data_IF_096928168180
#
_entry.id   IF_096928168180
#
_cell.length_a   1.000
_cell.length_b   1.000
_cell.length_c   1.000
_cell.angle_alpha   90.00
_cell.angle_beta   90.00
_cell.angle_gamma   90.00
#
_symmetry.space_group_name_H-M   'P 1'
#
loop_
_entity.id
_entity.type
_entity.pdbx_description
1 polymer ?
#
# COMPACT_ATOMS: atom_id res chain seq x y z
N UNK A 1 -23.38 23.10 -4.79
CA UNK A 1 -23.51 22.04 -4.14
C UNK A 1 -23.49 21.84 -2.71
N UNK A 2 -24.33 21.58 -2.13
CA UNK A 2 -24.40 21.46 -0.87
C UNK A 2 -22.79 20.58 -0.25
N UNK A 3 -22.18 20.65 0.22
CA UNK A 3 -21.54 19.67 0.76
C UNK A 3 -21.72 19.05 2.28
N UNK A 4 -22.65 17.97 1.43
CA UNK A 4 -23.34 17.08 2.80
C UNK A 4 -22.48 16.94 3.68
N UNK A 5 -22.50 17.80 4.65
CA UNK A 5 -21.44 17.27 5.93
C UNK A 5 -21.92 16.32 6.84
N UNK A 6 -21.66 15.27 6.37
CA UNK A 6 -21.54 14.06 7.05
C UNK A 6 -20.99 14.38 8.75
N UNK A 7 -21.78 13.74 9.23
CA UNK A 7 -20.96 14.14 11.27
C UNK A 7 -19.90 13.44 11.33
N UNK A 8 -18.82 14.03 11.97
CA UNK A 8 -17.16 13.68 12.14
C UNK A 8 -17.75 11.68 12.79
N UNK A 9 -18.52 11.67 13.59
CA UNK A 9 -18.72 9.83 13.55
C UNK A 9 -18.50 9.14 12.79
N UNK A 10 -19.59 9.53 11.75
CA UNK A 10 -19.86 8.44 10.29
C UNK A 10 -18.85 8.64 9.89
N UNK A 11 -17.88 10.04 9.39
CA UNK A 11 -16.95 10.11 8.55
C UNK A 11 -15.56 9.18 9.42
N UNK A 12 -15.48 9.02 10.35
CA UNK A 12 -14.35 8.24 11.19
C UNK A 12 -14.78 6.93 11.06
N UNK A 13 -15.75 5.86 11.07
CA UNK A 13 -16.46 5.03 10.67
C UNK A 13 -16.11 4.51 9.06
N UNK A 14 -16.94 5.52 8.40
CA UNK A 14 -16.07 5.16 6.79
C UNK A 14 -14.87 4.89 6.36
N UNK A 15 -14.18 5.87 7.43
CA UNK A 15 -12.68 5.92 6.85
C UNK A 15 -11.85 4.87 7.77
N UNK A 16 -12.35 4.61 9.20
CA UNK A 16 -11.63 2.92 9.31
C UNK A 16 -12.40 1.54 8.37
N UNK A 17 -13.35 1.75 7.98
CA UNK A 17 -14.28 0.87 7.08
C UNK A 17 -13.33 0.41 5.59
N UNK A 18 -12.47 1.87 5.27
CA UNK A 18 -11.97 2.19 3.93
C UNK A 18 -10.12 1.31 3.87
N UNK A 19 -9.56 1.63 5.33
CA UNK A 19 -8.34 1.28 5.80
C UNK A 19 -8.77 -0.47 6.05
N UNK A 20 -9.98 -1.08 6.53
CA UNK A 20 -10.06 -2.46 6.80
C UNK A 20 -10.10 -3.16 5.62
N UNK A 21 -10.91 -2.47 4.36
CA UNK A 21 -10.85 -3.19 3.30
C UNK A 21 -9.37 -3.12 2.74
N UNK A 22 -8.50 -2.07 2.82
CA UNK A 22 -7.45 -1.89 2.08
C UNK A 22 -6.40 -2.91 2.41
N UNK A 23 -6.82 -3.43 3.92
CA UNK A 23 -5.88 -4.36 4.39
C UNK A 23 -6.64 -5.66 4.32
N UNK A 24 -7.62 -6.14 4.20
CA UNK A 24 -7.98 -7.25 3.71
C UNK A 24 -7.36 -7.54 2.36
N UNK A 25 -7.38 -6.86 1.39
CA UNK A 25 -6.80 -6.96 -0.62
C UNK A 25 -4.98 -7.11 0.42
N UNK A 26 -4.16 -6.48 0.43
CA UNK A 26 -3.14 -6.41 1.03
C UNK A 26 -2.98 -8.19 1.80
N UNK A 27 -3.96 -8.44 2.77
CA UNK A 27 -3.90 -9.72 3.35
C UNK A 27 -4.06 -11.12 2.44
N UNK A 28 -4.92 -10.36 1.70
CA UNK A 28 -5.15 -11.51 0.54
C UNK A 28 -4.05 -11.66 -0.11
N UNK A 29 -3.83 -10.94 -1.13
CA UNK A 29 -2.42 -10.74 -2.08
C UNK A 29 -1.48 -11.68 -1.35
N UNK A 30 -0.81 -11.27 -0.12
CA UNK A 30 -0.21 -12.22 0.92
C UNK A 30 -0.31 -13.63 0.92
N UNK A 31 -1.31 -13.73 1.62
CA UNK A 31 -1.80 -15.22 1.64
C UNK A 31 -1.90 -15.48 -0.12
N UNK A 32 -2.46 -15.11 -1.11
CA UNK A 32 -1.67 -15.74 -2.43
C UNK A 32 -0.59 -15.96 -2.67
N UNK A 33 0.47 -14.85 -2.54
CA UNK A 33 1.99 -15.34 -2.47
C UNK A 33 2.47 -16.53 -1.58
N UNK A 34 2.16 -16.51 -0.54
CA UNK A 34 2.55 -17.47 0.48
C UNK A 34 1.37 -18.42 0.88
N UNK A 35 0.90 -18.89 -0.26
CA UNK A 35 0.20 -20.39 0.31
C UNK A 35 0.55 -21.36 -0.20
N UNK A 36 1.33 -22.35 0.51
CA UNK A 36 2.05 -23.79 0.21
C UNK A 36 3.69 -23.19 -0.22
N UNK A 37 3.78 -21.94 0.59
CA UNK A 37 5.72 -21.96 0.33
C UNK A 37 6.08 -23.50 1.42
N UNK A 38 6.85 -23.77 1.10
CA UNK A 38 7.84 -24.61 1.52
C UNK A 38 7.42 -26.35 1.96
N UNK A 39 6.24 -26.70 0.92
CA UNK A 39 5.22 -27.64 1.04
C UNK A 39 5.62 -28.28 -0.34
N UNK A 40 5.84 -27.86 -1.44
CA UNK A 40 6.44 -27.93 -2.67
C UNK A 40 7.31 -28.07 -3.23
N UNK A 41 8.97 -28.01 -3.78
CA UNK A 41 9.59 -27.34 -3.97
C UNK A 41 9.83 -27.10 -5.20
N UNK A 42 8.64 -27.45 -6.41
CA UNK A 42 8.23 -26.49 -7.66
C UNK A 42 7.34 -25.41 -7.37
N UNK A 43 7.21 -25.13 -6.32
CA UNK A 43 6.01 -23.84 -6.32
C UNK A 43 6.75 -23.03 -4.98
N UNK A 44 7.76 -22.42 -5.59
CA UNK A 44 8.54 -21.66 -4.89
C UNK A 44 8.11 -20.20 -4.70
N UNK A 45 8.30 -19.16 -3.69
CA UNK A 45 8.06 -17.93 -3.94
C UNK A 45 8.22 -16.78 -5.08
N UNK A 46 9.65 -17.43 -5.70
CA UNK A 46 10.14 -16.36 -6.99
C UNK A 46 9.23 -16.96 -7.83
N UNK A 47 8.73 -18.33 -8.17
CA UNK A 47 7.97 -18.28 -8.97
C UNK A 47 6.53 -17.88 -9.18
N UNK A 48 5.94 -17.94 -8.16
CA UNK A 48 4.78 -17.29 -7.76
C UNK A 48 4.67 -15.78 -7.42
N UNK A 49 5.45 -14.96 -7.55
CA UNK A 49 5.69 -13.33 -7.56
C UNK A 49 6.21 -13.29 -8.95
N UNK A 50 6.43 -14.13 -9.79
CA UNK A 50 6.90 -13.97 -11.06
C UNK A 50 5.58 -14.48 -11.83
N UNK A 51 4.45 -14.42 -11.30
CA UNK A 51 3.14 -14.73 -12.05
C UNK A 51 3.11 -16.15 -12.88
N UNK A 52 3.90 -17.15 -11.72
CA UNK A 52 4.17 -18.82 -12.40
C UNK A 52 3.42 -19.75 -11.26
N UNK A 53 2.36 -20.08 -11.33
CA UNK A 53 1.70 -21.26 -10.10
C UNK A 53 0.35 -21.02 -9.91
N UNK A 54 -0.57 -21.94 -9.62
CA UNK A 54 -1.61 -21.93 -9.42
C UNK A 54 -2.16 -20.83 -8.58
N UNK A 55 -1.99 -19.96 -8.13
CA UNK A 55 -2.00 -18.94 -7.29
C UNK A 55 -1.86 -17.26 -7.56
N UNK A 56 -1.92 -17.35 -9.13
CA UNK A 56 -1.21 -15.91 -9.84
C UNK A 56 -1.34 -15.08 -10.15
N UNK A 57 -3.27 -14.36 -8.94
CA UNK A 57 -3.50 -13.22 -8.70
C UNK A 57 -2.87 -12.37 -7.34
N UNK A 58 -1.66 -12.48 -6.79
CA UNK A 58 -1.04 -11.86 -5.62
C UNK A 58 -0.68 -10.45 -5.97
N UNK A 59 -0.15 -10.66 -7.62
CA UNK A 59 0.83 -9.55 -7.68
C UNK A 59 -0.16 -8.21 -8.64
N UNK A 60 -1.48 -9.05 -9.53
CA UNK A 60 -2.65 -8.07 -9.85
C UNK A 60 -3.85 -7.78 -8.94
N UNK A 61 -3.87 -8.38 -7.56
CA UNK A 61 -4.36 -8.19 -6.11
C UNK A 61 -3.77 -7.03 -5.56
N UNK A 62 -2.33 -6.71 -5.48
CA UNK A 62 -1.57 -5.75 -4.12
C UNK A 62 -1.43 -4.93 -5.67
N UNK A 63 -0.87 -4.69 -6.82
CA UNK A 63 -1.13 -3.86 -7.92
C UNK A 63 -2.21 -3.01 -8.26
N UNK A 64 -3.35 -3.23 -7.23
CA UNK A 64 -4.22 -2.93 -7.81
C UNK A 64 -4.85 -1.18 -7.27
N UNK A 65 -5.84 -0.73 -7.65
CA UNK A 65 -6.63 0.77 -7.77
C UNK A 65 -6.36 0.75 -5.65
N UNK A 66 -7.52 -0.42 -5.66
CA UNK A 66 -7.54 -0.73 -3.92
C UNK A 66 -6.50 -0.09 -3.10
N UNK A 67 -5.98 -1.16 -3.06
CA UNK A 67 -4.65 -0.56 -1.91
C UNK A 67 -4.15 0.49 -1.61
N UNK A 68 -3.90 1.38 -3.00
CA UNK A 68 -3.11 2.76 -3.05
C UNK A 68 -4.72 3.48 -3.16
N UNK A 69 -5.74 3.83 -3.53
CA UNK A 69 -6.58 4.93 -2.87
C UNK A 69 -8.09 4.66 -2.33
N UNK A 70 -7.79 3.39 -1.60
CA UNK A 70 -9.01 3.10 0.22
C UNK A 70 -7.86 3.92 0.98
N UNK A 71 -6.47 3.98 1.50
CA UNK A 71 -5.85 4.58 2.35
C UNK A 71 -5.82 6.18 1.99
N UNK A 72 -6.01 6.94 0.52
CA UNK A 72 -5.48 8.25 0.55
C UNK A 72 -7.42 8.49 0.63
N UNK A 73 -8.35 8.15 0.16
CA UNK A 73 -9.87 8.47 0.80
C UNK A 73 -10.17 8.72 2.28
N UNK A 74 -9.01 7.28 2.60
CA UNK A 74 -9.33 7.45 4.60
C UNK A 74 -8.67 8.47 5.32
N UNK A 75 -7.82 8.89 4.30
CA UNK A 75 -7.07 10.18 5.28
C UNK A 75 -7.94 11.28 4.82
N UNK A 76 -8.86 11.67 3.19
CA UNK A 76 -8.80 13.12 3.30
C UNK A 76 -10.66 13.33 4.04
N UNK A 77 -10.70 11.84 4.86
CA UNK A 77 -11.98 11.53 5.22
C UNK A 77 -12.23 11.43 6.85
N UNK A 78 -10.57 11.88 7.56
CA UNK A 78 -10.51 11.62 8.59
C UNK A 78 -10.79 12.86 9.66
N UNK A 79 -11.47 13.36 10.84
CA UNK A 79 -11.26 14.34 11.28
C UNK A 79 -10.64 14.88 11.95
N UNK A 80 -10.17 16.02 12.06
CA UNK A 80 -9.37 17.01 12.93
C UNK A 80 -9.38 16.36 14.74
N UNK A 81 -9.60 15.81 15.22
CA UNK A 81 -10.19 14.77 16.40
C UNK A 81 -9.18 14.04 16.47
N UNK A 82 -9.34 13.38 17.79
CA UNK A 82 -8.28 12.28 18.40
C UNK A 82 -8.51 10.85 17.51
N UNK A 83 -9.95 11.02 17.02
CA UNK A 83 -10.10 9.06 16.02
C UNK A 83 -9.25 9.52 14.78
N UNK A 84 -9.37 11.15 14.46
CA UNK A 84 -8.52 11.15 13.02
C UNK A 84 -7.44 11.07 13.04
N UNK A 85 -6.37 11.06 14.28
CA UNK A 85 -4.97 11.33 14.59
C UNK A 85 -4.62 9.66 14.56
N UNK A 86 -5.48 8.58 14.69
CA UNK A 86 -5.59 6.99 14.64
C UNK A 86 -5.52 6.60 13.43
N UNK A 87 -6.82 7.27 12.96
CA UNK A 87 -7.36 6.70 11.70
C UNK A 87 -5.96 7.55 10.51
N UNK A 88 -4.85 8.55 10.93
CA UNK A 88 -4.25 9.22 10.10
C UNK A 88 -2.56 8.04 10.30
N UNK A 89 -2.53 7.39 11.33
CA UNK A 89 -1.78 6.44 11.51
C UNK A 89 -1.96 4.85 11.56
N UNK A 90 -2.87 4.45 11.15
CA UNK A 90 -3.50 3.27 10.49
C UNK A 90 -3.37 3.36 9.14
N UNK A 91 -3.42 4.71 8.03
CA UNK A 91 -3.20 5.26 6.90
C UNK A 91 -1.68 4.63 6.67
N UNK A 92 -0.77 5.13 7.18
CA UNK A 92 0.67 5.17 7.17
C UNK A 92 1.06 3.51 7.32
N UNK A 93 0.80 3.07 8.21
CA UNK A 93 0.74 1.67 9.01
C UNK A 93 0.57 0.70 7.14
N UNK A 94 -0.67 0.86 6.84
CA UNK A 94 -1.42 0.16 5.58
C UNK A 94 -0.48 0.43 4.60
N UNK A 95 0.04 2.08 4.24
CA UNK A 95 0.95 2.63 3.15
C UNK A 95 2.10 1.78 3.12
N UNK A 96 2.81 1.89 5.06
CA UNK A 96 4.28 0.96 4.80
C UNK A 96 4.00 -0.49 4.48
N UNK A 97 3.00 -1.33 5.10
CA UNK A 97 3.07 -2.60 4.79
C UNK A 97 2.63 -2.84 3.21
N UNK A 98 1.76 -1.81 2.31
CA UNK A 98 1.56 -2.13 1.07
C UNK A 98 3.37 -2.07 0.39
N UNK A 99 3.81 -1.23 0.75
CA UNK A 99 5.20 -0.82 0.35
C UNK A 99 6.78 -2.03 0.17
N UNK A 100 6.26 -2.62 1.79
CA UNK A 100 7.55 -3.25 1.75
C UNK A 100 7.15 -4.90 1.06
N UNK A 101 5.79 -5.01 1.11
CA UNK A 101 5.00 -6.56 0.19
C UNK A 101 5.39 -6.33 -1.07
N UNK A 102 4.78 -4.69 -1.26
CA UNK A 102 5.22 -4.59 -2.98
C UNK A 102 6.40 -4.48 -3.11
N UNK A 103 7.76 -4.20 -2.74
CA UNK A 103 8.88 -4.42 -3.26
C UNK A 103 9.45 -5.67 -3.04
N UNK A 104 8.96 -6.45 -2.03
CA UNK A 104 9.33 -8.15 -2.14
C UNK A 104 8.86 -8.82 -3.11
N UNK A 105 7.43 -8.30 -3.52
CA UNK A 105 7.27 -9.01 -4.92
C UNK A 105 7.79 -8.85 -6.05
N UNK A 106 8.10 -7.44 -6.29
CA UNK A 106 8.50 -6.84 -7.51
C UNK A 106 9.66 -7.28 -7.14
N UNK A 107 10.55 -6.90 -6.26
CA UNK A 107 11.95 -8.00 -6.79
C UNK A 107 11.97 -9.15 -6.46
N UNK A 108 11.45 -9.90 -5.83
CA UNK A 108 11.16 -11.85 -6.41
C UNK A 108 10.79 -11.91 -7.53
N UNK A 109 9.80 -11.26 -8.34
CA UNK A 109 9.10 -10.85 -9.88
C UNK A 109 10.13 -10.97 -10.78
N UNK A 110 10.89 -9.93 -10.31
CA UNK A 110 12.15 -9.54 -10.96
C UNK A 110 13.25 -10.35 -11.50
N UNK A 111 13.85 -10.86 -10.03
CA UNK A 111 15.18 -11.79 -9.88
C UNK A 111 14.68 -13.27 -10.63
N UNK A 112 13.27 -13.52 -10.48
CA UNK A 112 13.01 -14.73 -11.52
C UNK A 112 13.01 -14.77 -12.83
N UNK A 113 12.04 -13.60 -13.80
CA UNK A 113 12.07 -13.36 -15.03
C UNK A 113 14.00 -12.79 -15.47
N UNK A 114 14.81 -12.28 -14.56
CA UNK A 114 15.37 -12.28 -15.55
C UNK A 114 16.32 -13.42 -15.12
N UNK A 115 16.19 -14.56 -14.63
CA UNK A 115 16.84 -15.35 -14.84
C UNK A 115 16.46 -16.47 -15.79
N UNK A 116 17.06 -16.25 -16.74
CA UNK A 116 16.62 -17.69 -17.49
C UNK A 116 17.15 -18.99 -17.78
N UNK A 117 18.51 -18.42 -17.26
CA UNK A 117 19.13 -20.04 -17.07
C UNK A 117 18.28 -20.96 -15.87
N UNK A 118 17.80 -20.63 -15.00
CA UNK A 118 17.13 -20.78 -13.52
C UNK A 118 15.38 -21.14 -14.70
N UNK A 119 14.84 -20.75 -15.10
CA UNK A 119 13.42 -20.55 -16.10
C UNK A 119 13.69 -22.23 -16.54
N UNK A 120 14.88 -22.54 -17.29
CA UNK A 120 15.36 -23.30 -18.31
C UNK A 120 15.02 -24.86 -17.48
N UNK A 121 16.08 -24.16 -16.49
CA UNK A 121 16.16 -25.77 -15.66
C UNK A 121 15.28 -26.23 -15.00
N UNK A 122 14.03 -24.95 -14.49
CA UNK A 122 13.08 -26.00 -13.70
C UNK A 122 11.67 -25.77 -14.05
N UNK A 123 11.29 -25.59 -15.65
CA UNK A 123 10.36 -25.15 -16.43
C UNK A 123 10.34 -26.04 -17.79
N UNK A 124 11.85 -26.00 -17.93
CA UNK A 124 12.05 -26.58 -19.99
C UNK A 124 12.28 -25.44 -20.50
N UNK A 125 11.45 -24.06 -20.38
CA UNK A 125 11.59 -23.33 -21.05
C UNK A 125 11.56 -22.43 -20.82
N UNK A 126 11.92 -20.77 -21.34
CA UNK A 126 11.54 -19.56 -20.73
C UNK A 126 10.21 -19.27 -21.00
N UNK A 127 9.43 -18.24 -19.62
CA UNK A 127 8.10 -18.42 -19.97
C UNK A 127 7.60 -16.51 -19.42
N UNK A 128 9.07 -15.67 -18.85
CA UNK A 128 8.98 -14.61 -18.98
C UNK A 128 10.18 -14.19 -19.70
N UNK A 129 10.28 -13.47 -20.74
CA UNK A 129 10.96 -12.59 -21.29
C UNK A 129 11.70 -11.82 -20.85
N UNK A 130 12.87 -11.39 -20.51
CA UNK A 130 13.96 -10.07 -20.24
C UNK A 130 13.02 -8.84 -19.99
N UNK A 131 12.11 -8.96 -21.78
CA UNK A 131 11.50 -7.39 -21.62
C UNK A 131 10.35 -7.50 -21.13
N UNK A 132 9.32 -8.39 -20.70
CA UNK A 132 8.50 -8.53 -19.83
C UNK A 132 8.40 -8.72 -18.77
N UNK A 133 10.04 -9.47 -18.01
CA UNK A 133 10.11 -8.69 -16.39
C UNK A 133 10.02 -7.63 -16.73
N UNK A 134 11.24 -6.81 -17.31
CA UNK A 134 10.99 -5.16 -17.74
C UNK A 134 9.78 -4.32 -17.40
N UNK A 135 9.16 -4.65 -18.29
CA UNK A 135 8.07 -3.63 -18.61
C UNK A 135 6.92 -3.92 -17.05
N UNK A 136 6.65 -5.30 -16.66
CA UNK A 136 5.97 -5.70 -15.38
C UNK A 136 6.69 -4.66 -14.17
N UNK A 137 8.57 -5.00 -14.41
CA UNK A 137 9.22 -4.06 -13.30
C UNK A 137 8.73 -2.72 -13.05
N UNK A 138 8.66 -1.99 -14.39
CA UNK A 138 8.33 -0.75 -14.26
C UNK A 138 6.66 -0.38 -14.21
N UNK A 139 5.87 -0.62 -14.19
CA UNK A 139 4.28 -0.91 -13.64
C UNK A 139 4.77 -1.30 -11.85
N UNK A 140 5.01 -1.81 -11.77
CA UNK A 140 4.97 -2.56 -10.38
C UNK A 140 5.84 -0.95 -9.66
N UNK A 141 6.72 -0.50 -10.25
CA UNK A 141 7.65 0.82 -9.76
C UNK A 141 6.19 1.81 -9.67
N UNK A 142 6.05 2.21 -11.11
CA UNK A 142 4.61 3.19 -11.00
C UNK A 142 4.11 3.35 -9.53
N UNK A 143 2.94 2.30 -9.49
CA UNK A 143 2.60 1.72 -8.11
C UNK A 143 2.79 2.00 -6.86
N UNK A 144 4.46 1.72 -6.80
CA UNK A 144 5.09 1.82 -5.50
C UNK A 144 5.55 3.34 -5.45
N UNK A 145 5.52 4.17 -6.51
CA UNK A 145 5.42 5.74 -6.48
C UNK A 145 4.06 6.18 -6.00
N UNK A 146 3.44 5.96 -6.80
CA UNK A 146 1.97 6.46 -5.89
C UNK A 146 1.62 6.33 -4.80
N UNK A 147 2.04 4.85 -4.27
CA UNK A 147 1.98 4.75 -2.50
C UNK A 147 2.93 5.50 -1.77
N UNK A 148 4.10 6.24 -2.15
CA UNK A 148 5.29 6.64 -1.34
C UNK A 148 4.55 8.20 -1.38
N UNK A 149 3.87 8.33 -2.71
CA UNK A 149 3.19 10.13 -3.05
C UNK A 149 2.07 10.30 -1.73
N UNK A 150 1.13 8.86 -1.98
CA UNK A 150 0.21 9.14 -0.31
C UNK A 150 0.90 9.21 0.75
N UNK A 151 2.00 8.40 1.26
CA UNK A 151 2.35 8.25 2.73
C UNK A 151 2.94 9.79 2.47
N UNK A 152 3.64 10.28 1.89
CA UNK A 152 4.37 11.87 1.73
C UNK A 152 3.15 12.74 2.39
N UNK A 153 1.96 12.73 1.34
CA UNK A 153 1.11 13.79 1.85
C UNK A 153 0.06 13.70 2.85
N UNK A 154 0.21 12.07 3.32
CA UNK A 154 -0.65 12.26 4.86
C UNK A 154 0.96 12.46 5.59
N UNK A 155 1.78 12.61 5.61
CA UNK A 155 2.93 13.55 6.63
C UNK A 155 2.76 14.79 6.81
N UNK A 156 2.41 15.83 5.65
CA UNK A 156 2.08 16.83 5.60
C UNK A 156 1.22 17.23 6.12
N UNK A 157 0.02 16.77 5.53
CA UNK A 157 -1.00 17.18 6.45
C UNK A 157 -1.03 17.11 8.24
N UNK A 158 -0.57 16.03 8.68
CA UNK A 158 -0.05 16.03 10.17
C UNK A 158 0.78 17.32 10.68
N UNK A 159 1.71 17.70 9.70
CA UNK A 159 2.78 18.63 10.33
C UNK A 159 2.25 20.20 10.15
N UNK A 160 1.67 20.82 9.28
CA UNK A 160 1.04 21.87 8.99
C UNK A 160 -0.21 22.02 10.18
N UNK A 161 -0.85 21.10 10.53
CA UNK A 161 -1.57 21.37 11.65
C UNK A 161 -0.59 21.60 13.02
N UNK A 162 0.18 21.01 12.93
CA UNK A 162 1.09 21.46 14.59
C UNK A 162 1.36 22.58 14.22
N UNK A 163 1.87 23.73 13.39
CA UNK A 163 2.16 25.02 13.32
C UNK A 163 0.84 25.94 13.51
N UNK A 164 -0.34 25.27 13.20
CA UNK A 164 -1.68 26.68 13.22
C UNK A 164 -2.05 26.38 14.74
N UNK A 165 -1.28 25.59 15.65
CA UNK A 165 -1.75 25.37 16.76
C UNK A 165 -0.97 26.26 18.08
N UNK A 166 0.02 26.70 17.30
CA UNK A 166 1.02 27.55 18.31
C UNK A 166 0.91 28.65 18.12
N UNK A 167 -0.24 29.53 17.55
CA UNK A 167 -0.42 30.64 17.89
C UNK A 167 -0.05 31.57 18.99
N UNK A 168 0.88 32.49 19.37
CA UNK A 168 1.46 32.83 20.34
C UNK A 168 0.67 33.49 21.66
N UNK A 169 -0.22 33.38 22.62
CA UNK A 169 -0.95 33.67 23.45
C UNK A 169 -0.20 35.01 23.88
N UNK A 170 -0.44 36.29 23.19
CA UNK A 170 -0.53 37.56 23.63
C UNK A 170 -1.11 37.63 24.77
N UNK A 171 0.19 37.96 25.98
CA UNK A 171 -0.44 37.90 27.63
C UNK A 171 -0.25 39.37 27.63
N UNK A 172 -1.17 40.17 27.63
CA UNK A 172 -1.40 41.32 27.88
C UNK A 172 -1.34 41.84 29.25
N UNK A 173 0.03 42.68 30.04
CA UNK A 173 0.18 42.65 31.28
C UNK A 173 -0.77 43.41 32.24
N UNK A 174 -1.39 42.88 33.30
CA UNK A 174 -2.24 43.24 34.01
C UNK A 174 -1.91 44.97 34.17
N UNK A 175 -3.34 45.57 34.09
CA UNK A 175 -3.05 47.11 34.35
C UNK A 175 -3.64 47.44 35.98
N UNK A 176 -2.66 48.15 36.55
CA UNK A 176 -2.05 48.32 37.75
C UNK A 176 -2.72 50.10 37.78
#
# INVERSE_FOLDING_TARGET
>A
MAAMQLAPRRRSVIAALLLACAAAVIAVAVSQWLFGFGIDPRDDSLRRAAGLGFSDEARSTLFSVLPVALPALAALLAPDTRPGRVIARLTRLVYVAYLVIGVLLAISAARYGFDEPRQLVEEGQVFIDTRAAAERLVLDTVWLTLAVIGLVFTRWSGKRERSSNSEPVKTSPPQA
#
